data_IF_168830696419
#
_entry.id   IF_168830696419
#
_cell.length_a   1.000
_cell.length_b   1.000
_cell.length_c   1.000
_cell.angle_alpha   90.00
_cell.angle_beta   90.00
_cell.angle_gamma   90.00
#
_symmetry.space_group_name_H-M   'P 1'
#
loop_
_entity.id
_entity.type
_entity.pdbx_description
1 polymer ?
#
# COMPACT_ATOMS: atom_id res chain seq x y z
N UNK A 1 4.98 2.93 -36.26
CA UNK A 1 4.82 2.29 -34.92
C UNK A 1 3.73 3.32 -34.34
N UNK A 2 2.38 3.29 -34.67
CA UNK A 2 1.14 4.36 -33.70
C UNK A 2 1.72 4.10 -32.06
N UNK A 3 1.65 5.47 -31.53
CA UNK A 3 1.51 5.22 -30.32
C UNK A 3 0.87 4.25 -29.97
N UNK A 4 1.13 4.03 -28.29
CA UNK A 4 0.57 2.79 -27.95
C UNK A 4 -0.32 2.90 -27.47
N UNK A 5 -1.58 2.30 -27.57
CA UNK A 5 -3.38 2.82 -26.73
C UNK A 5 -3.38 1.89 -25.62
N UNK A 6 -3.38 2.52 -23.98
CA UNK A 6 -4.28 4.11 -24.02
C UNK A 6 -3.20 5.22 -24.17
N UNK A 7 -3.15 6.38 -24.82
CA UNK A 7 -2.50 7.89 -25.20
C UNK A 7 -3.78 8.33 -24.12
N UNK A 8 -2.74 9.40 -22.78
CA UNK A 8 -3.34 9.80 -22.31
C UNK A 8 -2.87 11.83 -22.54
N UNK A 9 -3.76 12.26 -23.23
CA UNK A 9 -3.24 13.62 -23.13
C UNK A 9 -2.88 14.75 -22.61
N UNK A 10 -3.37 13.98 -21.05
CA UNK A 10 -3.25 14.58 -19.76
C UNK A 10 -2.18 13.73 -18.42
N UNK A 11 -1.33 13.76 -18.12
CA UNK A 11 -1.26 12.76 -16.77
C UNK A 11 -2.39 12.42 -16.07
N UNK A 12 -2.51 10.97 -16.15
CA UNK A 12 -3.54 10.60 -15.53
C UNK A 12 -3.80 10.60 -13.90
N UNK A 13 -4.50 11.13 -13.05
CA UNK A 13 -4.57 11.07 -12.03
C UNK A 13 -4.11 9.62 -11.36
N UNK A 14 -2.97 9.96 -10.36
CA UNK A 14 -2.51 8.40 -10.14
C UNK A 14 -3.50 7.30 -9.13
N UNK A 15 -4.28 8.04 -8.89
CA UNK A 15 -5.58 6.77 -8.07
C UNK A 15 -6.47 6.44 -8.83
N UNK A 16 -7.16 7.21 -9.71
CA UNK A 16 -8.38 7.31 -10.39
C UNK A 16 -8.10 7.28 -11.75
N UNK A 17 -6.59 7.43 -12.79
CA UNK A 17 -6.71 7.50 -13.88
C UNK A 17 -5.67 6.17 -14.32
N UNK A 18 -4.51 5.49 -13.43
CA UNK A 18 -3.97 4.64 -13.37
C UNK A 18 -4.89 3.16 -13.25
N UNK A 19 -5.08 1.79 -14.08
CA UNK A 19 -5.55 0.94 -13.46
C UNK A 19 -4.75 0.19 -12.67
N UNK A 20 -5.15 -0.90 -11.67
CA UNK A 20 -4.80 -1.58 -11.08
C UNK A 20 -3.40 -3.03 -11.36
N UNK A 21 -3.33 -2.81 -12.84
CA UNK A 21 -2.55 -3.78 -13.16
C UNK A 21 -3.49 -4.99 -13.85
N UNK A 22 -3.20 -5.51 -14.99
CA UNK A 22 -4.24 -6.62 -15.41
C UNK A 22 -4.05 -7.77 -14.57
N UNK A 23 -3.98 -8.13 -14.08
CA UNK A 23 -3.16 -9.63 -13.52
C UNK A 23 -3.45 -9.38 -11.66
N UNK A 24 -3.97 -8.37 -11.09
CA UNK A 24 -4.80 -7.97 -10.17
C UNK A 24 -6.42 -9.05 -9.96
N UNK A 25 -6.05 -10.10 -8.48
CA UNK A 25 -5.42 -8.85 -7.15
C UNK A 25 -3.75 -9.74 -6.89
N UNK A 26 -3.61 -10.86 -7.54
CA UNK A 26 -2.25 -11.50 -7.48
C UNK A 26 -0.86 -10.82 -8.13
N UNK A 27 -1.33 -10.29 -8.98
CA UNK A 27 -0.11 -8.93 -9.10
C UNK A 27 -0.68 -7.71 -9.44
N UNK A 28 -0.19 -6.89 -8.72
CA UNK A 28 -1.13 -5.21 -9.14
C UNK A 28 0.04 -4.34 -9.32
N UNK A 29 -0.13 -2.98 -9.87
CA UNK A 29 0.20 -1.74 -10.30
C UNK A 29 0.19 -1.29 -8.55
N UNK A 30 1.58 -0.82 -8.00
CA UNK A 30 1.36 0.07 -7.13
C UNK A 30 2.36 1.56 -7.54
N UNK A 31 1.50 2.17 -7.31
CA UNK A 31 1.94 3.66 -6.83
C UNK A 31 2.91 4.05 -5.93
N UNK A 32 4.29 4.58 -5.68
CA UNK A 32 5.20 4.71 -4.79
C UNK A 32 4.94 6.22 -4.56
N UNK A 33 4.48 6.82 -2.93
CA UNK A 33 5.00 7.94 -2.84
C UNK A 33 6.14 7.66 -1.63
N UNK A 34 6.38 6.81 -0.81
CA UNK A 34 7.55 6.81 0.10
C UNK A 34 8.31 6.02 -0.63
N UNK A 35 9.70 6.27 -0.05
CA UNK A 35 11.20 5.33 -0.26
C UNK A 35 11.61 5.02 1.31
N UNK A 36 12.61 4.00 1.36
CA UNK A 36 13.14 4.09 2.24
C UNK A 36 14.18 5.21 2.71
N UNK A 37 14.29 6.44 2.02
CA UNK A 37 15.23 7.16 1.80
C UNK A 37 14.79 8.65 2.58
N UNK A 38 13.32 8.39 2.44
CA UNK A 38 13.13 9.81 3.06
C UNK A 38 12.77 9.67 4.34
N UNK A 39 12.70 11.01 4.86
CA UNK A 39 12.10 11.87 6.24
C UNK A 39 11.13 12.31 6.30
N UNK A 40 10.20 12.59 5.22
CA UNK A 40 8.70 13.41 5.31
C UNK A 40 7.72 12.42 4.62
N UNK A 41 6.88 12.16 5.19
CA UNK A 41 5.26 11.78 4.60
C UNK A 41 5.12 12.42 3.71
N UNK A 42 5.11 11.96 2.27
CA UNK A 42 4.10 12.22 1.48
C UNK A 42 2.86 11.80 0.75
N UNK A 43 2.15 11.94 0.52
CA UNK A 43 1.12 11.51 -0.27
C UNK A 43 0.21 12.31 -1.20
N UNK A 44 -0.25 11.36 -1.61
CA UNK A 44 -0.99 11.90 -3.53
C UNK A 44 -2.12 12.91 -2.84
N UNK A 45 -2.37 14.06 -3.25
CA UNK A 45 -3.38 14.93 -2.96
C UNK A 45 -4.82 14.49 -3.73
N UNK A 46 -5.41 13.95 -3.49
CA UNK A 46 -6.57 13.35 -3.94
C UNK A 46 -7.36 14.33 -4.85
N UNK A 47 -7.12 15.34 -4.41
CA UNK A 47 -8.06 16.63 -5.47
C UNK A 47 -7.19 16.54 -6.63
N UNK A 48 -6.03 16.73 -6.89
CA UNK A 48 -5.61 17.36 -7.85
C UNK A 48 -4.34 16.01 -8.49
N UNK A 49 -4.20 15.23 -7.70
CA UNK A 49 -3.10 13.82 -7.79
C UNK A 49 -1.39 14.12 -7.69
N UNK A 50 -1.23 15.27 -7.29
CA UNK A 50 0.34 15.56 -6.97
C UNK A 50 0.81 15.07 -5.39
N UNK A 51 1.99 14.68 -5.87
CA UNK A 51 2.74 14.20 -4.55
C UNK A 51 2.78 15.95 -3.47
N UNK A 52 2.17 15.71 -2.36
CA UNK A 52 2.04 16.96 -1.26
C UNK A 52 2.72 16.03 -0.09
N UNK A 53 3.56 17.24 0.56
CA UNK A 53 4.07 16.76 2.18
C UNK A 53 2.83 17.04 2.35
N UNK A 54 3.18 15.71 3.62
CA UNK A 54 1.59 15.59 4.47
C UNK A 54 2.44 16.09 5.86
N UNK A 55 3.38 15.38 6.28
CA UNK A 55 4.25 15.88 7.57
C UNK A 55 5.82 15.14 7.44
N UNK A 56 6.61 16.20 8.16
CA UNK A 56 7.70 15.57 8.09
C UNK A 56 7.51 14.56 8.98
N UNK A 57 8.90 13.31 9.22
CA UNK A 57 8.82 12.20 10.47
C UNK A 57 9.32 13.11 11.41
N UNK A 58 8.34 12.77 12.81
CA UNK A 58 8.61 13.18 14.46
C UNK A 58 9.55 12.60 14.72
N UNK A 59 9.79 11.13 14.42
CA UNK A 59 10.59 9.96 15.09
C UNK A 59 12.10 9.79 14.10
N UNK A 60 12.54 8.96 14.40
CA UNK A 60 13.79 8.71 14.02
C UNK A 60 13.46 7.15 12.79
N UNK A 61 11.69 7.17 13.16
CA UNK A 61 10.87 6.23 11.78
C UNK A 61 11.33 6.57 10.63
N UNK A 62 12.36 5.16 9.90
CA UNK A 62 12.02 5.04 8.09
C UNK A 62 11.09 4.43 7.99
N UNK A 63 10.33 4.45 6.95
CA UNK A 63 9.60 3.32 6.04
C UNK A 63 10.94 2.03 5.65
N UNK A 64 10.35 1.18 6.10
CA UNK A 64 11.85 -0.43 5.67
C UNK A 64 11.55 -0.63 4.17
N UNK A 65 10.16 -0.23 3.48
CA UNK A 65 10.65 -0.64 2.31
C UNK A 65 9.63 0.57 1.18
N UNK A 66 9.86 0.46 0.02
CA UNK A 66 8.69 1.09 -0.56
C UNK A 66 7.48 1.12 -0.28
N UNK A 67 6.52 2.19 -0.19
CA UNK A 67 5.19 2.56 0.29
C UNK A 67 4.98 3.55 -0.84
N UNK A 68 3.16 3.13 -0.74
CA UNK A 68 2.40 3.97 -1.99
C UNK A 68 1.05 2.96 -1.74
N UNK A 69 0.09 3.00 -2.70
CA UNK A 69 -0.97 2.53 -2.63
C UNK A 69 -1.49 1.51 -4.25
N UNK A 70 -2.42 1.10 -4.09
CA UNK A 70 -2.81 0.39 -5.14
C UNK A 70 -3.67 1.16 -5.82
N UNK A 71 -3.75 1.94 -7.77
CA UNK A 71 -4.52 2.62 -8.03
C UNK A 71 -6.35 1.43 -8.55
N UNK A 72 -7.01 2.75 -8.32
CA UNK A 72 -8.24 2.32 -8.23
C UNK A 72 -8.83 1.49 -7.30
N UNK A 73 -8.61 1.36 -5.90
CA UNK A 73 -8.70 0.69 -4.50
C UNK A 73 -9.60 1.36 -3.77
N UNK A 74 -10.16 1.09 -2.64
CA UNK A 74 -10.97 2.10 -1.79
C UNK A 74 -10.96 1.32 -0.70
N UNK A 75 -10.77 1.47 0.51
CA UNK A 75 -10.95 1.24 1.41
C UNK A 75 -12.45 1.55 2.30
N UNK A 76 -13.19 0.96 1.73
CA UNK A 76 -14.49 1.28 2.07
C UNK A 76 -15.78 0.31 3.24
N UNK A 77 -16.71 0.05 2.91
CA UNK A 77 -17.54 -0.71 3.74
C UNK A 77 -17.31 -2.66 3.79
N UNK A 78 -16.29 -2.95 2.28
CA UNK A 78 -16.61 -4.69 2.21
C UNK A 78 -14.34 -4.76 3.35
N UNK A 79 -14.13 -3.83 2.96
CA UNK A 79 -12.51 -3.54 3.88
C UNK A 79 -12.97 -3.81 5.22
N UNK A 80 -13.16 -2.63 5.34
CA UNK A 80 -14.06 -2.45 7.44
C UNK A 80 -14.91 -3.47 7.61
N UNK A 81 -15.39 -4.26 6.99
CA UNK A 81 -16.00 -5.52 7.81
C UNK A 81 -15.20 -6.86 7.43
N UNK A 82 -14.00 -6.55 6.77
CA UNK A 82 -12.88 -7.43 7.26
C UNK A 82 -11.63 -7.61 8.27
N UNK A 83 -11.88 -6.84 9.01
CA UNK A 83 -11.20 -5.66 10.20
C UNK A 83 -12.27 -6.07 11.36
N UNK A 84 -12.59 -7.19 12.61
CA UNK A 84 -13.19 -6.43 13.79
C UNK A 84 -13.17 -5.86 14.46
N UNK A 85 -12.25 -5.20 14.83
CA UNK A 85 -11.89 -4.23 15.77
C UNK A 85 -12.14 -3.33 14.84
N UNK A 86 -12.12 -2.47 12.95
CA UNK A 86 -12.42 -1.71 12.80
C UNK A 86 -13.79 -0.85 12.87
N UNK A 87 -14.12 -0.06 13.08
CA UNK A 87 -15.80 0.54 12.76
C UNK A 87 -16.06 0.54 11.49
N UNK A 88 -14.98 0.89 10.38
CA UNK A 88 -14.88 1.34 9.20
C UNK A 88 -13.97 1.22 8.29
N UNK A 89 -13.81 1.09 7.07
CA UNK A 89 -12.55 1.27 6.35
C UNK A 89 -12.30 2.80 6.65
N UNK A 90 -10.43 3.19 5.98
CA UNK A 90 -10.24 4.42 5.85
C UNK A 90 -10.42 5.43 5.33
N UNK A 91 -11.05 5.21 4.33
CA UNK A 91 -12.15 5.84 2.81
C UNK A 91 -10.28 6.50 2.03
N UNK A 92 -9.33 5.77 1.69
CA UNK A 92 -8.46 5.69 1.29
C UNK A 92 -7.85 4.69 0.77
N UNK A 93 -7.04 4.94 -0.70
CA UNK A 93 -6.72 3.84 -1.60
C UNK A 93 -6.11 2.63 -0.64
N UNK A 94 -6.30 1.16 -0.86
CA UNK A 94 -5.71 0.28 -0.22
C UNK A 94 -3.89 0.66 0.00
N UNK A 95 -3.18 0.48 0.52
CA UNK A 95 -1.81 0.40 1.58
C UNK A 95 -1.34 -0.54 0.70
N UNK A 96 -0.14 -0.61 0.28
CA UNK A 96 1.24 -1.37 0.05
C UNK A 96 2.64 -1.30 0.14
N UNK A 97 3.17 -2.20 0.76
CA UNK A 97 4.76 -1.82 1.08
C UNK A 97 5.14 -3.10 0.43
N UNK A 98 5.77 -2.48 -0.66
CA UNK A 98 6.58 -3.22 -1.80
C UNK A 98 8.17 -3.63 -0.90
N UNK A 99 8.43 -5.06 -1.42
CA UNK A 99 10.11 -5.02 -0.97
C UNK A 99 10.84 -5.38 -2.82
N UNK A 100 12.10 -4.90 -2.30
CA UNK A 100 12.95 -5.42 -3.93
C UNK A 100 14.39 -5.32 -3.43
N UNK A 101 15.27 -5.99 -4.16
CA UNK A 101 16.63 -6.37 -4.20
C UNK A 101 17.39 -5.01 -4.09
N UNK A 102 17.36 -4.07 -5.25
CA UNK A 102 17.73 -2.90 -5.84
C UNK A 102 16.68 -1.68 -4.82
N UNK A 103 17.86 -0.98 -4.45
CA UNK A 103 17.22 0.53 -3.85
C UNK A 103 16.70 1.35 -4.80
N UNK A 104 15.48 1.86 -4.42
CA UNK A 104 14.98 3.17 -5.13
C UNK A 104 14.92 4.18 -4.37
N UNK A 105 15.12 5.18 -4.68
CA UNK A 105 15.40 6.37 -4.13
C UNK A 105 14.79 7.32 -4.76
N UNK A 106 13.74 7.12 -5.84
CA UNK A 106 12.28 8.06 -6.23
C UNK A 106 11.00 7.59 -6.14
N UNK A 107 10.21 8.87 -4.96
CA UNK A 107 8.80 8.54 -5.42
C UNK A 107 7.95 9.34 -6.83
N UNK A 108 6.70 9.09 -6.81
CA UNK A 108 5.85 8.93 -7.98
C UNK A 108 5.97 8.01 -9.16
N UNK A 109 6.74 6.62 -9.00
CA UNK A 109 6.78 5.83 -9.73
C UNK A 109 5.65 4.91 -9.76
N UNK A 110 4.97 3.83 -10.76
CA UNK A 110 4.80 2.65 -10.91
C UNK A 110 5.21 1.39 -11.14
N UNK A 111 5.12 0.44 -10.36
CA UNK A 111 6.02 -0.65 -10.61
C UNK A 111 4.57 -1.68 -10.52
N UNK A 112 4.81 -2.97 -10.87
CA UNK A 112 4.21 -4.38 -10.75
C UNK A 112 4.86 -4.66 -9.62
N UNK A 113 3.61 -5.16 -8.37
CA UNK A 113 3.96 -6.01 -7.17
C UNK A 113 3.27 -7.31 -7.35
N UNK A 114 4.23 -8.22 -6.74
CA UNK A 114 3.64 -8.98 -6.39
C UNK A 114 3.34 -9.43 -4.90
N UNK A 115 1.79 -9.32 -4.86
CA UNK A 115 1.35 -9.97 -3.18
C UNK A 115 1.43 -10.84 -2.87
N UNK A 116 1.59 -11.01 -1.44
CA UNK A 116 2.51 -11.95 -0.43
C UNK A 116 2.16 -12.09 0.71
N UNK A 117 1.11 -11.47 1.06
CA UNK A 117 0.58 -10.82 2.60
C UNK A 117 0.51 -9.81 2.67
N UNK A 118 -0.04 -9.60 4.31
CA UNK A 118 -0.38 -8.52 4.87
C UNK A 118 -0.35 -8.27 6.22
N UNK A 119 -0.93 -7.05 6.60
CA UNK A 119 -0.36 -6.47 8.07
C UNK A 119 -2.41 -5.93 8.26
N UNK A 120 -3.05 -6.54 9.02
CA UNK A 120 -4.35 -6.55 9.66
C UNK A 120 -4.37 -5.26 10.93
N UNK A 121 -4.61 -4.11 10.06
CA UNK A 121 -4.31 -2.86 11.14
C UNK A 121 -5.29 -1.86 10.90
N UNK A 122 -5.28 -1.47 12.56
CA UNK A 122 -6.30 -0.77 12.92
C UNK A 122 -6.16 0.66 13.40
N UNK A 123 -6.34 1.78 12.69
CA UNK A 123 -6.22 3.28 12.94
C UNK A 123 -6.73 4.02 13.45
N UNK A 124 -7.16 4.58 14.45
CA UNK A 124 -8.17 5.05 15.04
C UNK A 124 -9.71 4.64 15.11
N UNK A 125 -9.77 3.20 15.36
CA UNK A 125 -11.04 2.50 14.53
C UNK A 125 -11.16 2.08 13.08
N UNK A 126 -10.02 2.63 12.47
CA UNK A 126 -10.40 2.28 10.46
C UNK A 126 -9.24 1.00 10.26
N UNK A 127 -10.19 0.57 9.50
CA UNK A 127 -9.31 -0.71 8.54
C UNK A 127 -8.59 0.02 7.78
N UNK A 128 -7.22 0.06 8.03
CA UNK A 128 -6.00 0.66 7.66
C UNK A 128 -5.26 -0.31 7.14
N UNK A 129 -5.52 -1.46 6.48
CA UNK A 129 -4.49 -2.56 5.80
C UNK A 129 -3.45 -2.56 4.84
N UNK A 130 -2.19 -3.10 5.36
CA UNK A 130 -1.05 -2.96 5.00
C UNK A 130 -0.82 -4.17 3.89
N UNK A 131 -1.11 -4.07 2.68
CA UNK A 131 -0.56 -4.98 1.87
C UNK A 131 1.24 -4.93 1.56
N UNK A 132 1.38 -6.12 1.62
CA UNK A 132 3.18 -6.78 1.49
C UNK A 132 3.13 -7.16 0.29
N UNK A 133 4.21 -6.78 -0.69
CA UNK A 133 4.33 -7.68 -1.83
C UNK A 133 6.07 -6.86 -2.19
N UNK A 134 6.56 -8.17 -3.44
CA UNK A 134 7.80 -7.67 -3.56
C UNK A 134 7.43 -7.23 -5.30
N UNK A 135 8.40 -6.41 -5.90
CA UNK A 135 8.69 -5.94 -7.12
C UNK A 135 8.51 -7.37 -8.04
N UNK A 136 7.51 -7.55 -8.70
CA UNK A 136 7.64 -8.82 -9.24
C UNK A 136 8.01 -9.22 -10.67
N UNK A 137 9.13 -8.41 -10.90
CA UNK A 137 10.27 -8.37 -12.26
C UNK A 137 11.02 -8.09 -12.05
N UNK A 138 11.81 -8.31 -10.00
CA UNK A 138 12.82 -8.85 -9.52
C UNK A 138 13.06 -9.95 -9.66
N UNK A 139 14.53 -10.38 -10.27
CA UNK A 139 14.63 -11.89 -10.15
C UNK A 139 15.34 -12.39 -8.94
N UNK A 140 15.53 -11.82 -7.81
CA UNK A 140 16.28 -12.41 -6.82
C UNK A 140 15.27 -12.77 -6.14
N UNK A 141 13.97 -11.97 -6.00
CA UNK A 141 12.42 -11.87 -5.35
C UNK A 141 11.49 -13.20 -6.34
N UNK A 142 11.68 -13.91 -7.48
CA UNK A 142 10.96 -14.85 -8.25
C UNK A 142 10.64 -15.98 -7.55
N UNK A 143 11.31 -15.96 -6.48
CA UNK A 143 10.42 -17.37 -5.39
C UNK A 143 9.69 -17.04 -4.12
N UNK A 144 10.22 -15.62 -4.33
CA UNK A 144 9.01 -15.39 -2.86
C UNK A 144 7.69 -14.97 -3.49
N UNK A 145 6.61 -16.07 -3.00
CA UNK A 145 4.96 -16.05 -3.62
C UNK A 145 4.22 -16.18 -2.17
N UNK A 146 4.96 -15.85 -0.74
CA UNK A 146 3.92 -16.03 0.24
C UNK A 146 4.85 -15.30 1.74
N UNK A 147 4.72 -14.69 2.47
CA UNK A 147 5.20 -13.81 3.51
C UNK A 147 6.31 -15.18 4.04
N UNK A 148 6.07 -16.39 4.34
CA UNK A 148 6.59 -17.25 4.77
C UNK A 148 8.28 -18.05 4.42
N UNK A 149 8.08 -17.03 2.95
CA UNK A 149 9.50 -16.95 1.74
C UNK A 149 10.60 -16.02 1.91
N UNK A 150 9.47 -14.96 3.19
CA UNK A 150 11.00 -14.21 3.89
C UNK A 150 11.51 -14.40 4.92
N UNK A 151 13.01 -13.62 5.22
CA UNK A 151 12.97 -13.79 6.65
C UNK A 151 11.95 -12.69 7.57
N UNK A 152 11.58 -13.81 8.51
CA UNK A 152 10.90 -12.93 9.74
C UNK A 152 11.11 -11.29 10.35
N UNK A 153 12.69 -11.44 10.91
CA UNK A 153 12.88 -10.24 10.86
C UNK A 153 12.53 -8.95 9.39
N UNK A 154 12.58 -9.10 8.38
CA UNK A 154 11.67 -7.77 7.89
C UNK A 154 10.20 -7.67 8.02
N UNK A 155 9.52 -8.86 8.55
CA UNK A 155 8.48 -8.58 8.13
C UNK A 155 7.85 -8.45 9.76
N UNK A 156 8.64 -8.32 10.62
CA UNK A 156 8.71 -7.79 12.15
C UNK A 156 9.40 -6.39 11.96
N UNK A 157 10.11 -6.02 11.01
CA UNK A 157 10.65 -4.82 10.75
C UNK A 157 9.17 -3.71 10.36
N UNK A 158 8.58 -4.13 9.26
CA UNK A 158 7.19 -3.65 8.69
C UNK A 158 6.44 -2.96 9.89
N UNK A 159 5.76 -4.42 10.61
CA UNK A 159 5.34 -4.52 11.86
C UNK A 159 5.65 -3.36 12.78
N UNK A 160 7.29 -3.23 13.29
CA UNK A 160 7.55 -2.18 14.23
C UNK A 160 6.99 -0.88 13.50
N UNK A 161 7.72 -0.49 12.29
CA UNK A 161 7.62 1.00 11.57
C UNK A 161 6.30 1.02 12.01
N UNK A 162 5.18 1.04 11.60
CA UNK A 162 3.40 1.59 11.71
C UNK A 162 3.10 1.10 13.24
N UNK A 163 3.85 0.95 14.22
CA UNK A 163 3.38 0.67 15.01
C UNK A 163 4.09 1.99 15.99
N UNK A 164 4.90 2.63 15.72
CA UNK A 164 5.89 3.44 15.61
C UNK A 164 6.14 4.53 15.57
N UNK A 165 5.78 4.84 14.16
CA UNK A 165 6.04 6.10 13.23
C UNK A 165 5.24 7.15 13.18
N UNK A 166 4.25 6.98 14.35
CA UNK A 166 3.33 8.24 14.77
C UNK A 166 3.53 8.50 15.99
N UNK A 167 4.63 7.70 17.04
CA UNK A 167 4.80 7.47 18.42
C UNK A 167 4.97 8.83 18.96
N UNK A 168 4.02 9.50 20.01
CA UNK A 168 4.66 10.60 20.82
C UNK A 168 5.18 10.21 22.00
N UNK A 169 6.16 10.90 22.73
CA UNK A 169 6.59 10.39 23.63
C UNK A 169 5.89 11.14 24.86
N UNK A 170 5.05 9.66 25.79
CA UNK A 170 3.83 10.24 26.74
C UNK A 170 2.49 10.41 26.15
N UNK A 171 2.58 9.64 24.82
CA UNK A 171 0.91 9.53 24.35
C UNK A 171 0.46 7.94 24.25
N UNK A 172 -0.43 7.08 24.24
CA UNK A 172 -0.53 5.94 23.80
C UNK A 172 -1.00 5.83 22.29
N UNK A 173 -0.07 4.75 21.85
CA UNK A 173 -0.50 4.78 20.46
C UNK A 173 -1.88 4.05 19.38
N UNK A 174 -2.70 4.44 19.22
CA UNK A 174 -4.19 4.01 18.32
C UNK A 174 -3.82 3.57 17.41
N UNK A 175 -2.36 2.97 16.86
CA UNK A 175 -2.59 2.28 15.79
C UNK A 175 -1.88 0.66 16.43
N UNK A 176 -2.76 0.02 15.54
CA UNK A 176 -2.62 -1.45 16.55
C UNK A 176 -2.69 -2.76 15.35
N UNK A 177 -1.59 -3.64 15.15
CA UNK A 177 -1.43 -4.65 14.05
C UNK A 177 -1.58 -5.94 14.97
N UNK A 178 -3.19 -7.19 14.47
CA UNK A 178 -3.38 -7.43 15.13
C UNK A 178 -2.99 -8.78 14.87
N UNK A 179 -2.87 -9.29 13.31
CA UNK A 179 -2.26 -10.28 13.09
C UNK A 179 -1.43 -9.84 11.56
N UNK A 180 -0.33 -10.79 11.46
CA UNK A 180 0.25 -11.13 10.08
C UNK A 180 -0.60 -12.07 9.14
N UNK A 181 -1.33 -12.07 7.73
CA UNK A 181 -1.78 -12.59 7.07
C UNK A 181 -1.47 -12.96 6.30
N UNK A 182 -1.73 -14.18 5.32
CA UNK A 182 -0.68 -15.31 4.41
C UNK A 182 -1.35 -13.93 2.79
N UNK A 183 -0.92 -14.60 1.73
CA UNK A 183 -1.23 -14.32 0.64
C UNK A 183 -2.48 -14.04 -0.12
N UNK A 184 -3.15 -15.50 0.14
CA UNK A 184 -5.00 -15.70 -0.17
C UNK A 184 -5.65 -14.75 0.46
N UNK A 185 -5.40 -14.28 2.38
CA UNK A 185 -6.01 -13.32 2.89
C UNK A 185 -5.95 -12.15 2.27
N UNK A 186 -4.53 -11.75 1.92
CA UNK A 186 -4.00 -10.48 1.26
C UNK A 186 -4.89 -10.66 0.04
N UNK A 187 -5.08 -10.87 -0.97
CA UNK A 187 -5.67 -11.13 -2.41
C UNK A 187 -7.31 -10.61 -2.12
N UNK A 188 -8.02 -11.52 -1.12
CA UNK A 188 -9.33 -11.13 -0.69
C UNK A 188 -9.40 -9.04 -0.36
N UNK A 189 -8.69 -8.91 0.47
CA UNK A 189 -8.49 -7.65 0.97
C UNK A 189 -8.43 -6.43 -0.46
N UNK A 190 -7.44 -6.63 -1.26
CA UNK A 190 -7.53 -6.25 -2.66
C UNK A 190 -8.80 -6.21 -3.66
N UNK A 191 -9.05 -7.64 -3.85
CA UNK A 191 -9.99 -7.69 -4.19
C UNK A 191 -11.53 -7.10 -3.68
N UNK A 192 -11.89 -6.85 -2.22
CA UNK A 192 -12.74 -5.97 -1.18
C UNK A 192 -12.51 -4.68 -1.74
N UNK A 193 -10.76 -4.45 -1.70
CA UNK A 193 -11.16 -2.79 -2.41
C UNK A 193 -11.18 -1.99 -3.60
N UNK A 194 -11.06 -3.34 -4.60
CA UNK A 194 -11.32 -3.00 -5.85
C UNK A 194 -12.89 -3.08 -6.28
N UNK A 195 -13.66 -3.88 -5.46
CA UNK A 195 -15.03 -3.64 -5.25
C UNK A 195 -16.17 -2.53 -4.53
N UNK A 196 -14.95 -2.13 -3.70
CA UNK A 196 -15.76 -0.95 -2.80
C UNK A 196 -15.15 0.27 -3.99
N UNK A 197 -14.34 0.47 -4.63
CA UNK A 197 -13.77 1.42 -5.23
C UNK A 197 -14.74 1.82 -6.78
N UNK A 198 -15.22 0.14 -7.04
CA UNK A 198 -16.30 0.14 -8.09
C UNK A 198 -17.91 1.02 -7.84
N UNK A 199 -18.04 0.42 -6.47
CA UNK A 199 -19.48 0.81 -5.91
C UNK A 199 -19.34 2.09 -5.73
N UNK A 200 -18.39 2.92 -5.52
CA UNK A 200 -18.15 4.35 -5.26
C UNK A 200 -17.88 4.97 -6.15
N UNK A 201 -16.85 4.76 -7.23
CA UNK A 201 -16.41 5.68 -8.63
C UNK A 201 -16.62 5.24 -9.78
N UNK A 202 -17.16 3.86 -10.11
CA UNK A 202 -17.11 3.16 -11.06
C UNK A 202 -18.10 3.24 -12.20
N UNK A 203 -18.47 5.05 -12.66
CA UNK A 203 -19.15 5.23 -13.37
C UNK A 203 -18.64 6.01 -14.57
#
# INVERSE_FOLDING_TARGET
MGFPDPFYRWRPHPWHGLGPGEDAPSVVLAYIELTPFDYVKYEVDKSTGYLRVDRPQRSSSQPPTLYGFVPQTYCGNRVGAMNPHADRGDHDPLDICVLTERPINRAEIILPARVIGGLQATDHGEADDKIIAVLDNDAVMKGVRDLKHLPSPLVERLRHYFLTYKMVPGEDSLMTIEKVYDREHAMRVVEASLADYDETFGK
#
